data_IF_842074944109
#
_entry.id   IF_842074944109
#
_cell.length_a   1.000
_cell.length_b   1.000
_cell.length_c   1.000
_cell.angle_alpha   90.00
_cell.angle_beta   90.00
_cell.angle_gamma   90.00
#
_symmetry.space_group_name_H-M   'P 1'
#
loop_
_entity.id
_entity.type
_entity.pdbx_description
1 polymer ?
#
# COMPACT_ATOMS: atom_id res chain seq x y z
N UNK A 1 13.49 -9.94 -12.42
CA UNK A 1 13.14 -8.58 -11.96
C UNK A 1 12.37 -8.61 -10.75
N UNK A 2 12.68 -7.34 -9.50
CA UNK A 2 11.78 -7.59 -9.11
C UNK A 2 10.76 -6.61 -8.98
N UNK A 3 9.60 -6.60 -8.64
CA UNK A 3 8.23 -6.08 -8.93
C UNK A 3 8.01 -5.00 -7.80
N UNK A 4 7.04 -3.92 -8.27
CA UNK A 4 7.48 -2.75 -7.76
C UNK A 4 5.43 -2.44 -7.47
N UNK A 5 5.57 -2.48 -6.13
CA UNK A 5 4.46 -2.06 -5.67
C UNK A 5 4.07 -1.16 -4.55
N UNK A 6 2.81 -0.94 -4.77
CA UNK A 6 1.95 0.00 -3.45
C UNK A 6 1.26 -0.69 -2.72
N UNK A 7 0.88 -0.59 -1.39
CA UNK A 7 0.05 -1.65 -0.72
C UNK A 7 -0.94 -0.12 -0.29
N UNK A 8 -2.24 0.02 -0.29
CA UNK A 8 -3.12 0.81 0.57
C UNK A 8 -2.67 0.17 1.90
N UNK A 9 -3.26 1.58 2.71
CA UNK A 9 -3.24 2.07 4.14
C UNK A 9 -3.45 0.04 5.18
N UNK A 10 -5.07 -0.14 4.55
CA UNK A 10 -5.41 -1.30 4.86
C UNK A 10 -4.82 -2.59 4.84
N UNK A 11 -3.73 -2.83 3.86
CA UNK A 11 -3.15 -4.12 3.76
C UNK A 11 -2.16 -3.90 4.92
N UNK A 12 -1.69 -2.29 5.32
CA UNK A 12 0.09 -2.91 6.22
C UNK A 12 -0.97 -2.86 7.32
N UNK A 13 -1.88 -2.12 7.71
CA UNK A 13 -2.56 -2.31 9.14
C UNK A 13 -3.14 -3.81 9.60
N UNK A 14 -3.75 -4.35 8.62
CA UNK A 14 -3.86 -5.86 8.53
C UNK A 14 -3.06 -6.71 9.02
N UNK A 15 -1.84 -6.09 8.13
CA UNK A 15 -0.37 -7.27 8.28
C UNK A 15 -0.14 -7.17 9.73
N UNK A 16 -0.55 -5.81 10.47
CA UNK A 16 0.19 -5.53 12.14
C UNK A 16 -0.59 -6.43 12.90
N UNK A 17 -2.28 -5.92 12.62
CA UNK A 17 -3.03 -6.57 13.46
C UNK A 17 -3.28 -8.12 13.89
N UNK A 18 -3.14 -8.56 12.51
CA UNK A 18 -4.46 -9.73 11.79
C UNK A 18 -3.50 -10.60 11.59
N UNK A 19 -2.20 -10.41 10.59
CA UNK A 19 -1.14 -11.16 10.13
C UNK A 19 -1.86 -11.69 8.80
N UNK A 20 -1.77 -12.86 8.29
CA UNK A 20 -2.78 -13.48 7.09
C UNK A 20 -1.71 -13.06 5.89
N UNK A 21 -2.30 -13.22 4.83
CA UNK A 21 -2.05 -12.70 3.30
C UNK A 21 -1.61 -11.37 3.58
N UNK A 22 -2.19 -10.27 4.12
CA UNK A 22 -1.50 -9.21 4.01
C UNK A 22 -0.31 -8.97 4.35
N UNK A 23 -0.11 -9.79 5.56
CA UNK A 23 1.17 -9.83 6.40
C UNK A 23 2.54 -10.61 5.63
N UNK A 24 2.10 -11.54 5.01
CA UNK A 24 2.35 -12.50 3.82
C UNK A 24 3.31 -11.40 2.55
N UNK A 25 2.45 -10.42 2.41
CA UNK A 25 2.65 -9.57 1.00
C UNK A 25 3.45 -8.28 1.68
N UNK A 26 3.48 -8.08 2.83
CA UNK A 26 4.67 -6.71 3.35
C UNK A 26 5.50 -7.65 3.79
N UNK A 27 5.84 -8.95 4.39
CA UNK A 27 6.82 -9.78 4.25
C UNK A 27 8.27 -10.07 3.09
N UNK A 28 7.49 -10.09 1.77
CA UNK A 28 8.15 -9.73 0.71
C UNK A 28 9.13 -8.43 0.43
N UNK A 29 8.09 -7.55 0.80
CA UNK A 29 8.84 -6.04 0.82
C UNK A 29 10.45 -6.14 1.93
N UNK A 30 9.93 -6.36 3.21
CA UNK A 30 11.21 -6.56 4.66
C UNK A 30 12.04 -7.54 4.09
N UNK A 31 11.78 -8.72 3.50
CA UNK A 31 13.29 -9.82 2.57
C UNK A 31 13.57 -9.01 1.28
N UNK A 32 13.09 -7.40 0.83
CA UNK A 32 13.78 -7.24 -0.76
C UNK A 32 12.98 -8.19 -1.85
N UNK A 33 12.05 -9.02 -1.60
CA UNK A 33 12.05 -10.03 -2.44
C UNK A 33 10.86 -9.18 -3.73
N UNK A 34 10.61 -7.82 -2.99
CA UNK A 34 9.10 -6.85 -3.53
C UNK A 34 9.76 -5.30 -3.09
N UNK A 35 9.49 -4.05 -3.71
CA UNK A 35 9.87 -3.23 -3.42
C UNK A 35 8.41 -2.34 -3.71
N UNK A 36 8.22 -1.94 -1.98
CA UNK A 36 6.78 -1.45 -1.32
C UNK A 36 7.30 -0.20 -1.72
N UNK A 37 6.69 1.23 -2.69
CA UNK A 37 6.64 2.14 -2.65
C UNK A 37 5.74 3.05 -1.76
N UNK A 38 5.56 4.01 -1.21
CA UNK A 38 4.92 5.35 -0.59
C UNK A 38 5.27 6.52 -0.89
N UNK A 39 4.27 7.43 0.36
CA UNK A 39 4.56 8.48 -0.14
C UNK A 39 3.66 9.52 1.10
N UNK A 40 3.96 10.37 0.95
CA UNK A 40 3.90 10.91 2.73
C UNK A 40 1.92 11.36 2.76
N UNK A 41 1.35 11.12 1.64
CA UNK A 41 -0.24 10.93 1.76
C UNK A 41 -0.46 9.74 2.68
N UNK A 42 0.17 8.73 1.87
CA UNK A 42 0.25 7.10 2.46
C UNK A 42 -0.03 7.40 3.69
N UNK A 43 1.00 7.77 4.55
CA UNK A 43 2.10 7.71 5.74
C UNK A 43 1.05 8.16 6.70
N UNK A 44 0.34 9.71 6.23
CA UNK A 44 -0.47 10.40 7.03
C UNK A 44 -1.58 9.71 7.02
N UNK A 45 -1.96 8.76 5.88
CA UNK A 45 -3.28 8.26 6.48
C UNK A 45 -2.96 6.81 7.66
N UNK A 46 -1.83 6.13 7.26
CA UNK A 46 -1.70 5.33 8.26
C UNK A 46 -1.57 5.65 9.98
N UNK A 47 -1.03 6.98 9.93
CA UNK A 47 -0.93 7.18 11.26
C UNK A 47 -1.99 7.80 12.02
N UNK A 48 -3.12 8.45 11.14
CA UNK A 48 -4.56 9.10 11.19
C UNK A 48 -5.16 7.84 11.41
N UNK A 49 -5.39 6.90 10.72
CA UNK A 49 -5.92 5.65 11.19
C UNK A 49 -5.74 4.89 12.63
N UNK A 50 -4.61 4.53 12.83
CA UNK A 50 -4.00 3.91 14.29
C UNK A 50 -4.21 5.04 15.01
N UNK A 51 -3.87 5.94 14.57
CA UNK A 51 -4.65 7.09 16.19
C UNK A 51 -6.25 7.12 16.65
N UNK A 52 -6.90 7.10 15.55
CA UNK A 52 -8.36 7.52 15.58
C UNK A 52 -9.02 6.28 15.61
N UNK A 53 -8.77 5.38 14.99
CA UNK A 53 -9.35 3.76 14.94
C UNK A 53 -8.78 2.89 15.87
N UNK A 54 -8.16 2.81 15.66
CA UNK A 54 -7.19 1.97 16.75
C UNK A 54 -6.53 2.68 18.28
N UNK A 55 -6.86 3.73 18.26
CA UNK A 55 -6.81 4.69 19.71
C UNK A 55 -5.08 3.99 20.20
N UNK A 56 -4.18 4.32 19.34
CA UNK A 56 -2.54 4.44 19.62
C UNK A 56 -2.10 5.30 19.94
N UNK A 57 -1.19 5.15 21.22
CA UNK A 57 -0.57 6.43 20.99
C UNK A 57 0.52 7.08 20.46
N UNK A 58 0.48 7.66 20.34
CA UNK A 58 1.93 8.63 19.77
C UNK A 58 2.69 8.10 19.64
N UNK A 59 3.74 7.55 21.03
CA UNK A 59 4.40 6.94 20.98
C UNK A 59 4.55 5.16 20.23
N UNK A 60 3.62 4.69 20.21
CA UNK A 60 3.20 3.43 19.76
C UNK A 60 2.70 3.76 17.85
N UNK A 61 2.30 4.95 17.28
CA UNK A 61 1.90 4.82 16.08
C UNK A 61 3.76 5.66 15.46
N UNK A 62 4.63 6.21 16.45
CA UNK A 62 5.74 6.22 15.65
C UNK A 62 6.47 5.22 15.90
N UNK A 63 6.19 3.98 16.85
CA UNK A 63 6.97 2.85 16.24
C UNK A 63 6.72 1.91 14.95
N UNK A 64 5.03 2.27 15.01
CA UNK A 64 5.06 1.43 13.78
C UNK A 64 5.17 1.91 12.48
N UNK A 65 5.32 3.39 11.99
CA UNK A 65 5.80 4.29 11.39
C UNK A 65 7.30 4.01 10.85
N UNK A 66 8.17 3.94 11.90
CA UNK A 66 9.44 3.91 11.89
C UNK A 66 10.00 2.53 11.26
N UNK A 67 9.09 1.63 11.62
CA UNK A 67 9.03 0.02 11.11
C UNK A 67 8.83 0.10 9.67
N UNK A 68 7.73 0.70 9.13
CA UNK A 68 7.23 0.70 7.90
C UNK A 68 8.33 1.30 7.04
N UNK A 69 8.84 2.32 7.55
CA UNK A 69 9.60 3.35 6.89
C UNK A 69 11.67 2.21 6.45
N UNK A 70 11.02 0.98 7.59
CA UNK A 70 12.62 0.10 7.27
C UNK A 70 12.40 -0.13 5.98
N UNK A 71 11.14 -0.81 5.03
CA UNK A 71 11.16 -2.05 4.15
C UNK A 71 10.50 -1.04 3.05
N UNK A 72 9.59 0.63 3.09
CA UNK A 72 9.68 1.40 2.34
C UNK A 72 10.03 2.38 1.52
N UNK A 73 9.95 2.29 0.18
CA UNK A 73 10.62 3.21 -0.39
C UNK A 73 9.67 4.49 -0.77
N UNK A 74 9.61 6.25 -0.09
CA UNK A 74 9.52 7.30 0.08
C UNK A 74 9.50 7.75 -1.61
N UNK A 75 8.55 7.74 -1.82
CA UNK A 75 8.19 8.56 -3.65
C UNK A 75 7.73 9.81 -3.49
N UNK A 76 8.32 11.07 -4.39
CA UNK A 76 7.41 12.12 -4.36
C UNK A 76 6.41 12.28 -5.19
N UNK A 77 5.03 12.42 -5.05
CA UNK A 77 3.83 12.76 -5.59
C UNK A 77 4.16 13.84 -6.41
N UNK A 78 4.53 13.81 -7.25
CA UNK A 78 4.04 15.06 -7.86
C UNK A 78 2.82 15.88 -9.19
N UNK A 79 2.02 15.14 -9.48
CA UNK A 79 0.94 14.98 -10.30
C UNK A 79 -0.45 14.13 -9.51
N UNK A 80 -1.32 15.41 -9.43
CA UNK A 80 -2.43 14.78 -8.28
C UNK A 80 -3.33 14.02 -9.97
N UNK A 81 -4.13 12.98 -9.53
CA UNK A 81 -4.67 11.89 -9.98
C UNK A 81 -6.29 11.89 -9.88
N UNK A 82 -6.88 12.73 -10.65
CA UNK A 82 -8.74 12.39 -10.05
C UNK A 82 -9.23 11.13 -10.68
N UNK A 83 -9.16 9.88 -10.04
CA UNK A 83 -9.80 8.56 -11.28
C UNK A 83 -11.09 8.11 -10.38
N UNK A 84 -11.08 7.76 -8.75
CA UNK A 84 -11.65 7.45 -8.13
C UNK A 84 -12.92 8.55 -7.77
N UNK A 85 -13.85 8.34 -8.06
CA UNK A 85 -15.28 9.38 -8.11
C UNK A 85 -15.80 9.18 -6.75
N UNK A 86 -16.05 8.01 -6.53
CA UNK A 86 -16.59 7.59 -4.76
C UNK A 86 -15.91 7.63 -4.21
N UNK A 87 -14.70 7.47 -4.16
CA UNK A 87 -13.90 7.77 -2.63
C UNK A 87 -12.62 8.49 -3.18
N UNK A 88 -12.66 9.77 -3.64
CA UNK A 88 -11.34 10.85 -3.87
C UNK A 88 -10.19 10.47 -2.43
N UNK A 89 -9.98 9.89 -1.57
CA UNK A 89 -9.24 9.51 -1.04
C UNK A 89 -8.07 8.63 -0.73
N UNK A 90 -8.70 7.65 -2.49
CA UNK A 90 -8.37 6.47 -2.41
C UNK A 90 -7.17 6.95 -3.96
N UNK A 91 -7.25 7.82 -4.49
CA UNK A 91 -6.86 8.71 -5.36
C UNK A 91 -5.26 8.92 -5.23
N UNK A 92 -4.70 8.89 -3.87
CA UNK A 92 -3.43 8.70 -3.56
C UNK A 92 -2.58 7.14 -3.66
N UNK A 93 -3.00 6.41 -3.88
CA UNK A 93 -3.05 5.54 -3.89
C UNK A 93 -2.32 5.16 -5.65
N UNK A 94 -3.27 5.73 -6.42
CA UNK A 94 -3.16 5.67 -7.67
C UNK A 94 -1.57 6.71 -7.93
N UNK A 95 -1.59 8.18 -7.34
CA UNK A 95 -0.48 8.76 -7.86
C UNK A 95 0.45 8.28 -7.26
N UNK A 96 0.98 7.52 -6.05
CA UNK A 96 2.03 7.01 -5.84
C UNK A 96 2.14 5.84 -6.56
N UNK A 97 1.53 5.27 -6.94
CA UNK A 97 1.89 4.72 -8.07
C UNK A 97 2.14 4.56 -9.45
N UNK A 98 1.83 5.72 -9.75
CA UNK A 98 2.17 6.55 -10.95
C UNK A 98 3.31 7.00 -11.17
N UNK A 99 3.85 7.86 -10.02
CA UNK A 99 5.45 8.34 -9.69
C UNK A 99 6.02 7.29 -9.17
N UNK A 100 5.76 6.36 -9.10
CA UNK A 100 7.11 5.13 -8.17
C UNK A 100 6.85 3.79 -9.64
N UNK A 101 6.07 4.42 -10.72
CA UNK A 101 5.97 3.40 -11.73
C UNK A 101 6.39 1.71 -11.35
N UNK A 102 4.85 1.64 -10.55
CA UNK A 102 4.49 0.58 -9.89
C UNK A 102 4.11 -0.67 -10.73
N UNK A 103 3.83 -1.56 -10.67
CA UNK A 103 3.76 -2.68 -11.76
C UNK A 103 2.22 -3.36 -10.93
N UNK A 104 2.06 -2.78 -9.32
CA UNK A 104 1.06 -3.29 -8.72
C UNK A 104 0.09 -2.15 -7.58
N UNK A 105 -0.63 -2.41 -7.74
CA UNK A 105 -1.49 -1.78 -6.40
C UNK A 105 -2.35 -2.92 -5.28
N UNK A 106 -1.71 -3.14 -4.35
CA UNK A 106 -2.43 -4.34 -3.42
C UNK A 106 -3.26 -3.98 -2.77
N UNK A 107 -4.81 -3.95 -2.52
CA UNK A 107 -5.73 -3.58 -2.14
C UNK A 107 -6.98 -4.40 -1.51
N UNK A 108 -7.59 -4.48 -0.74
CA UNK A 108 -9.08 -5.21 -0.33
C UNK A 108 -9.72 -4.24 -0.64
N UNK A 109 -9.62 -2.50 -0.95
CA UNK A 109 -10.91 -1.72 -1.16
C UNK A 109 -11.83 -2.41 -2.46
N UNK A 110 -12.69 -2.03 -1.90
CA UNK A 110 -13.81 -2.06 -3.63
C UNK A 110 -13.88 -1.30 -4.58
N UNK A 111 -13.88 0.21 -4.44
CA UNK A 111 -13.59 1.18 -5.46
C UNK A 111 -12.59 0.87 -5.84
N UNK A 112 -11.27 0.77 -4.92
CA UNK A 112 -9.72 0.82 -5.98
C UNK A 112 -9.70 -0.65 -6.57
N UNK A 113 -10.17 -1.65 -6.21
CA UNK A 113 -10.98 -3.09 -7.12
C UNK A 113 -11.21 -3.05 -8.17
N UNK A 114 -12.68 -2.53 -8.09
CA UNK A 114 -13.24 -2.12 -9.60
C UNK A 114 -12.82 -1.33 -10.27
N UNK A 115 -11.64 -0.55 -10.12
CA UNK A 115 -10.82 0.29 -11.30
C UNK A 115 -9.51 -1.20 -11.81
N UNK A 116 -9.70 -1.77 -11.40
CA UNK A 116 -8.83 -3.06 -12.20
C UNK A 116 -7.52 -2.88 -12.44
N UNK A 117 -7.50 -1.89 -13.18
CA UNK A 117 -6.04 -1.47 -13.99
C UNK A 117 -6.10 0.61 -13.81
N UNK A 118 -4.62 0.32 -13.83
CA UNK A 118 -4.51 2.12 -14.80
C UNK A 118 -3.73 2.34 -14.92
N UNK A 119 -3.16 2.71 -16.61
CA UNK A 119 -2.03 2.88 -17.64
C UNK A 119 -1.29 1.55 -17.17
N UNK A 120 -1.66 0.65 -16.89
CA UNK A 120 -0.74 -0.48 -16.88
C UNK A 120 -0.52 -1.12 -15.81
N UNK A 121 -0.73 -0.43 -14.77
CA UNK A 121 -0.80 -1.12 -12.91
C UNK A 121 -1.97 -1.80 -12.79
N UNK A 122 -1.66 -2.47 -12.70
CA UNK A 122 -2.76 -3.69 -11.82
C UNK A 122 -3.11 -3.52 -10.33
N UNK A 123 -4.58 -3.73 -10.29
CA UNK A 123 -5.06 -3.27 -8.42
C UNK A 123 -5.59 -4.77 -8.38
N UNK A 124 -5.43 -5.48 -7.13
CA UNK A 124 -5.37 -6.54 -6.99
C UNK A 124 -5.31 -7.11 -5.66
N UNK A 125 -6.17 -7.91 -4.99
CA UNK A 125 -6.24 -8.49 -3.59
C UNK A 125 -4.56 -9.03 -3.31
N UNK A 126 -4.50 -9.23 -2.53
CA UNK A 126 -3.14 -9.82 -1.40
C UNK A 126 -2.68 -11.41 -2.15
N UNK A 127 -4.04 -11.69 -1.81
CA UNK A 127 -4.27 -13.76 -2.33
C UNK A 127 -3.81 -13.43 -3.51
N UNK A 128 -4.35 -12.97 -4.47
CA UNK A 128 -4.19 -12.85 -5.79
C UNK A 128 -2.50 -12.63 -6.34
N UNK A 129 -2.68 -11.11 -5.66
CA UNK A 129 -0.79 -10.93 -5.58
C UNK A 129 0.25 -12.44 -5.17
N UNK A 130 -0.07 -12.81 -4.10
CA UNK A 130 0.45 -13.77 -3.96
C UNK A 130 0.52 -15.37 -4.55
N UNK A 131 -0.39 -15.51 -5.22
CA UNK A 131 -0.09 -16.25 -6.45
C UNK A 131 0.45 -16.17 -7.37
N UNK A 132 0.50 -15.08 -8.20
CA UNK A 132 1.15 -14.56 -9.15
C UNK A 132 2.70 -14.49 -8.74
N UNK A 133 2.93 -13.97 -8.06
CA UNK A 133 4.06 -14.06 -7.34
C UNK A 133 4.67 -15.93 -7.17
N UNK A 134 3.91 -16.81 -7.00
CA UNK A 134 4.48 -18.06 -6.48
C UNK A 134 4.25 -19.13 -8.09
N UNK A 135 3.70 -18.06 -8.82
CA UNK A 135 3.83 -19.11 -10.35
C UNK A 135 5.49 -18.76 -11.21
N UNK A 136 5.65 -18.08 -10.36
CA UNK A 136 7.46 -17.47 -11.41
C UNK A 136 8.18 -18.91 -11.34
#
# INVERSE_FOLDING_TARGET
MIHRIVIDTNIYISAIFWGGKPRSVVDLGRNGQVSIFTSLQIEKEINKKLKTKFGLSDEEVAQILFDFSTFTLPIKVSQKITVIDDEPDDDKFIECAVASRADFIISGDKHLLNLKEYKGIKIMKAADFLLLFLKK
#
